data_IF_638895800317
#
_entry.id   IF_638895800317
#
_cell.length_a   1.000
_cell.length_b   1.000
_cell.length_c   1.000
_cell.angle_alpha   90.00
_cell.angle_beta   90.00
_cell.angle_gamma   90.00
#
_symmetry.space_group_name_H-M   'P 1'
#
loop_
_entity.id
_entity.type
_entity.pdbx_description
1 polymer ?
#
# COMPACT_ATOMS: atom_id res chain seq x y z
N UNK A 1 93.15 43.33 -10.30
CA UNK A 1 92.96 41.83 -9.47
C UNK A 1 91.64 42.00 -8.47
N UNK A 2 91.74 42.75 -8.15
CA UNK A 2 90.68 42.58 -6.26
C UNK A 2 89.40 42.86 -6.88
N UNK A 3 88.86 43.80 -7.80
CA UNK A 3 87.89 44.22 -8.12
C UNK A 3 86.94 42.89 -9.00
N UNK A 4 87.77 41.89 -10.11
CA UNK A 4 87.62 41.47 -10.99
C UNK A 4 87.21 40.09 -9.97
N UNK A 5 88.02 39.53 -9.06
CA UNK A 5 87.36 38.66 -7.71
C UNK A 5 86.04 39.00 -7.09
N UNK A 6 85.91 40.37 -6.73
CA UNK A 6 84.74 40.88 -5.67
C UNK A 6 83.56 40.70 -7.00
N UNK A 7 83.24 41.27 -8.01
CA UNK A 7 82.40 40.84 -9.05
C UNK A 7 82.07 39.43 -9.21
N UNK A 8 83.24 38.37 -9.30
CA UNK A 8 83.01 37.05 -9.92
C UNK A 8 82.44 36.61 -8.53
N UNK A 9 82.67 36.89 -7.30
CA UNK A 9 81.65 36.73 -6.13
C UNK A 9 80.68 36.29 -6.09
N UNK A 10 80.60 38.42 -6.22
CA UNK A 10 79.30 38.68 -5.98
C UNK A 10 77.55 38.00 -7.25
N UNK A 11 78.81 37.83 -8.77
CA UNK A 11 77.84 36.72 -9.46
C UNK A 11 77.34 35.50 -8.78
N UNK A 12 78.12 35.01 -9.18
CA UNK A 12 78.53 33.28 -7.83
C UNK A 12 77.17 33.61 -6.97
N UNK A 13 77.12 34.27 -6.15
CA UNK A 13 76.54 34.54 -4.94
C UNK A 13 74.71 34.53 -5.27
N UNK A 14 74.62 35.51 -6.42
CA UNK A 14 73.67 35.87 -6.89
C UNK A 14 72.72 35.10 -8.24
N UNK A 15 73.56 34.11 -8.52
CA UNK A 15 73.34 32.64 -9.11
C UNK A 15 72.57 31.78 -8.50
N UNK A 16 73.57 31.47 -6.88
CA UNK A 16 73.32 30.96 -6.15
C UNK A 16 71.94 30.83 -5.47
N UNK A 17 72.04 31.92 -4.83
CA UNK A 17 71.05 32.65 -4.69
C UNK A 17 69.09 32.45 -5.40
N UNK A 18 69.42 32.72 -6.64
CA UNK A 18 68.35 32.60 -7.66
C UNK A 18 68.14 30.93 -8.26
N UNK A 19 68.81 30.11 -7.67
CA UNK A 19 68.70 28.48 -7.90
C UNK A 19 68.43 28.32 -6.91
N UNK A 20 69.07 28.42 -5.45
CA UNK A 20 67.98 28.44 -4.30
C UNK A 20 66.24 28.47 -4.29
N UNK A 21 66.12 29.53 -4.82
CA UNK A 21 65.06 30.47 -4.75
C UNK A 21 63.89 29.52 -5.52
N UNK A 22 64.17 29.36 -6.67
CA UNK A 22 63.89 28.27 -7.72
C UNK A 22 63.64 26.92 -7.33
N UNK A 23 64.20 25.82 -6.49
CA UNK A 23 64.03 24.77 -5.67
C UNK A 23 63.06 24.88 -5.09
N UNK A 24 63.30 25.61 -3.94
CA UNK A 24 62.59 26.51 -2.54
C UNK A 24 61.17 26.41 -3.34
N UNK A 25 60.98 27.14 -4.46
CA UNK A 25 59.36 27.48 -5.10
C UNK A 25 59.00 26.66 -5.55
N UNK A 26 59.59 25.48 -6.33
CA UNK A 26 59.18 24.46 -6.87
C UNK A 26 58.53 23.60 -6.17
N UNK A 27 59.72 23.37 -4.78
CA UNK A 27 59.39 22.37 -3.68
C UNK A 27 57.74 22.61 -3.36
N UNK A 28 57.80 24.34 -2.80
CA UNK A 28 56.57 24.53 -2.33
C UNK A 28 55.20 24.70 -3.47
N UNK A 29 55.60 24.34 -4.46
CA UNK A 29 54.13 24.35 -5.63
C UNK A 29 53.37 22.86 -5.95
N UNK A 30 55.22 21.88 -5.64
CA UNK A 30 54.62 20.36 -5.62
C UNK A 30 53.66 20.46 -4.06
N UNK A 31 54.37 20.68 -3.06
CA UNK A 31 53.59 20.33 -1.69
C UNK A 31 52.39 20.78 -2.33
N UNK A 32 51.67 21.93 -2.43
CA UNK A 32 50.36 22.28 -2.29
C UNK A 32 49.35 21.50 -3.57
N UNK A 33 50.20 21.23 -4.68
CA UNK A 33 49.70 20.48 -5.60
C UNK A 33 49.14 19.12 -4.67
N UNK A 34 49.96 18.68 -4.58
CA UNK A 34 49.75 17.44 -3.62
C UNK A 34 48.81 17.71 -2.67
N UNK A 35 48.47 18.52 -2.06
CA UNK A 35 47.48 19.24 -0.94
C UNK A 35 46.37 19.75 -1.56
N UNK A 36 45.73 19.78 -2.80
CA UNK A 36 44.96 20.15 -3.50
C UNK A 36 44.43 18.81 -4.61
N UNK A 37 44.81 17.65 -5.11
CA UNK A 37 44.88 16.72 -5.19
C UNK A 37 44.14 15.84 -4.24
N UNK A 38 44.62 15.93 -2.52
CA UNK A 38 44.06 15.48 -1.40
C UNK A 38 43.05 16.02 -0.90
N UNK A 39 42.84 17.16 -1.31
CA UNK A 39 41.30 17.96 -0.94
C UNK A 39 40.70 17.14 -2.08
N UNK A 40 40.91 17.78 -3.24
CA UNK A 40 39.82 16.91 -4.30
C UNK A 40 39.79 15.28 -4.11
N UNK A 41 40.37 14.49 -3.72
CA UNK A 41 40.51 13.13 -3.48
C UNK A 41 38.87 13.43 -2.06
N UNK A 42 39.25 13.74 -0.88
CA UNK A 42 38.10 13.78 0.05
C UNK A 42 36.93 14.35 -0.29
N UNK A 43 36.97 15.50 -1.21
CA UNK A 43 35.25 15.68 -1.62
C UNK A 43 35.14 14.56 -2.77
N UNK A 44 35.63 14.50 -3.30
CA UNK A 44 35.19 12.83 -4.41
C UNK A 44 34.44 11.99 -3.43
N UNK A 45 34.96 11.44 -2.43
CA UNK A 45 34.99 10.57 -1.44
C UNK A 45 33.89 10.81 -0.71
N UNK A 46 33.52 12.08 -0.39
CA UNK A 46 32.45 12.79 0.21
C UNK A 46 31.08 12.63 -0.67
N UNK A 47 30.88 13.23 -1.49
CA UNK A 47 30.26 13.25 -2.68
C UNK A 47 29.51 11.42 -2.91
N UNK A 48 30.80 10.67 -3.03
CA UNK A 48 30.01 9.13 -3.25
C UNK A 48 29.75 9.01 -2.05
N UNK A 49 29.84 8.76 -0.63
CA UNK A 49 29.36 8.60 0.52
C UNK A 49 27.86 9.59 0.55
N UNK A 50 27.89 10.25 -0.20
CA UNK A 50 26.18 11.28 0.12
C UNK A 50 25.69 10.64 -0.83
N UNK A 51 25.71 10.21 -1.76
CA UNK A 51 24.94 9.54 -2.99
C UNK A 51 24.50 8.28 -2.64
N UNK A 52 25.56 7.33 -1.89
CA UNK A 52 25.47 6.19 -1.56
C UNK A 52 24.50 6.32 -0.86
N UNK A 53 24.27 6.95 0.25
CA UNK A 53 23.20 6.85 1.75
C UNK A 53 22.08 7.84 1.02
N UNK A 54 21.84 8.55 0.07
CA UNK A 54 20.74 9.38 -0.87
C UNK A 54 19.95 7.93 -1.32
N UNK A 55 20.87 7.14 -2.13
CA UNK A 55 20.38 5.85 -2.71
C UNK A 55 19.76 5.10 -2.03
N UNK A 56 20.58 4.69 -0.50
CA UNK A 56 19.48 3.72 0.83
C UNK A 56 18.94 4.09 0.91
N UNK A 57 18.48 5.64 1.29
CA UNK A 57 17.13 6.51 1.29
C UNK A 57 16.06 5.99 0.53
N UNK A 58 16.25 6.20 -0.68
CA UNK A 58 15.16 5.93 -1.49
C UNK A 58 14.70 4.68 -1.72
N UNK A 59 15.74 3.71 -1.80
CA UNK A 59 15.46 2.39 -1.41
C UNK A 59 14.92 1.68 -0.40
N UNK A 60 15.28 2.23 0.70
CA UNK A 60 14.26 2.20 1.69
C UNK A 60 12.68 2.86 1.93
N UNK A 61 12.70 3.91 1.31
CA UNK A 61 11.08 4.52 0.94
C UNK A 61 10.49 4.14 0.20
N UNK A 62 11.09 3.54 -0.82
CA UNK A 62 10.24 2.32 -1.85
C UNK A 62 9.91 1.10 -1.10
N UNK A 63 11.11 0.62 -0.61
CA UNK A 63 10.50 -0.37 0.43
C UNK A 63 9.47 -0.35 1.39
N UNK A 64 9.89 0.52 2.06
CA UNK A 64 8.15 1.02 2.96
C UNK A 64 7.16 1.01 2.46
N UNK A 65 6.83 1.93 0.74
CA UNK A 65 5.30 2.26 0.64
C UNK A 65 5.63 0.65 -0.31
N UNK A 66 5.57 0.12 -0.87
CA UNK A 66 5.98 -1.37 -1.32
C UNK A 66 4.98 -2.43 0.33
N UNK A 67 5.95 -2.50 1.66
CA UNK A 67 5.14 -2.74 2.98
C UNK A 67 3.65 -2.39 2.50
N UNK A 68 3.26 -0.98 2.54
CA UNK A 68 2.02 -0.51 3.08
C UNK A 68 0.59 -0.54 2.10
N UNK A 69 1.42 -0.95 0.76
CA UNK A 69 0.64 -1.48 -0.58
C UNK A 69 0.15 -3.08 -0.33
N UNK A 70 1.42 -3.78 0.31
CA UNK A 70 1.07 -5.23 0.17
C UNK A 70 0.38 -5.14 1.54
N UNK A 71 0.43 -4.59 2.83
CA UNK A 71 -0.72 -4.86 4.11
C UNK A 71 -2.17 -4.13 3.63
N UNK A 72 -2.05 -3.08 2.85
CA UNK A 72 -3.53 -2.76 2.50
C UNK A 72 -4.24 -4.02 1.49
N UNK A 73 -3.44 -4.33 -0.04
CA UNK A 73 -4.13 -5.59 -0.59
C UNK A 73 -4.40 -7.18 0.32
N UNK A 74 -3.32 -7.09 1.34
CA UNK A 74 -3.63 -8.26 2.01
C UNK A 74 -5.19 -7.78 2.85
N UNK A 75 -5.49 -7.01 3.25
CA UNK A 75 -6.66 -6.42 4.03
C UNK A 75 -7.91 -6.79 3.70
N UNK A 76 -7.93 -6.13 1.94
CA UNK A 76 -8.66 -6.51 0.89
C UNK A 76 -8.98 -7.71 0.69
N UNK A 77 -7.63 -8.56 0.18
CA UNK A 77 -8.20 -9.83 -0.24
C UNK A 77 -8.74 -10.64 0.86
N UNK A 78 -9.01 -10.65 2.10
CA UNK A 78 -9.54 -10.42 3.48
C UNK A 78 -10.69 -10.26 4.07
N UNK A 79 -11.24 -8.80 3.61
CA UNK A 79 -12.62 -8.67 3.67
C UNK A 79 -13.28 -9.24 2.49
N UNK A 80 -12.46 -9.45 1.54
CA UNK A 80 -13.50 -10.21 0.01
C UNK A 80 -13.71 -11.79 0.47
N UNK A 81 -12.84 -12.10 0.97
CA UNK A 81 -12.87 -13.82 1.16
C UNK A 81 -13.85 -14.01 2.41
N UNK A 82 -14.34 -13.06 3.34
CA UNK A 82 -15.23 -13.04 4.00
C UNK A 82 -16.34 -12.82 3.09
N UNK A 83 -16.46 -11.95 2.25
CA UNK A 83 -17.78 -11.33 1.48
C UNK A 83 -18.25 -12.25 0.56
N UNK A 84 -17.24 -13.01 -0.19
CA UNK A 84 -17.04 -14.50 -1.04
C UNK A 84 -18.18 -15.57 0.05
N UNK A 85 -17.71 -15.92 1.19
CA UNK A 85 -18.16 -16.74 2.24
C UNK A 85 -19.89 -15.86 2.84
N UNK A 86 -20.24 -14.95 2.74
CA UNK A 86 -21.07 -14.57 3.49
C UNK A 86 -22.53 -14.23 2.39
N UNK A 87 -22.01 -13.90 1.19
CA UNK A 87 -23.10 -14.09 0.22
C UNK A 87 -24.15 -14.64 -0.58
N UNK A 88 -23.59 -16.20 -0.39
CA UNK A 88 -24.46 -16.99 -0.50
C UNK A 88 -25.03 -17.33 0.70
N UNK A 89 -24.39 -17.08 1.54
CA UNK A 89 -25.77 -17.51 2.71
C UNK A 89 -26.39 -16.37 2.58
N UNK A 90 -26.47 -15.10 2.68
CA UNK A 90 -27.34 -13.89 2.34
C UNK A 90 -28.31 -13.92 1.18
N UNK A 91 -27.94 -15.08 0.32
CA UNK A 91 -28.82 -15.14 -1.11
C UNK A 91 -29.63 -16.60 -0.95
N UNK A 92 -29.26 -17.37 0.14
CA UNK A 92 -30.08 -18.05 0.26
C UNK A 92 -31.15 -17.52 1.49
N UNK A 93 -30.49 -16.66 2.36
CA UNK A 93 -31.39 -16.01 3.19
C UNK A 93 -32.71 -15.29 3.32
N UNK A 94 -32.32 -14.85 1.84
CA UNK A 94 -33.92 -13.87 1.16
C UNK A 94 -34.10 -15.38 0.71
N UNK A 95 -33.79 -15.97 -0.13
CA UNK A 95 -35.21 -17.11 -0.71
C UNK A 95 -35.86 -17.54 0.65
N UNK A 96 -35.17 -18.47 1.72
CA UNK A 96 -36.08 -18.67 2.96
C UNK A 96 -36.90 -17.24 3.20
N UNK A 97 -36.67 -15.90 2.93
CA UNK A 97 -37.19 -15.38 3.76
C UNK A 97 -38.74 -14.84 2.71
N UNK A 98 -38.53 -15.45 1.81
CA UNK A 98 -39.72 -15.27 0.94
C UNK A 98 -40.49 -16.09 1.18
N UNK A 99 -39.95 -17.24 1.18
CA UNK A 99 -40.34 -18.85 1.84
C UNK A 99 -41.48 -18.42 3.10
N UNK A 100 -40.72 -18.08 4.33
CA UNK A 100 -41.37 -17.64 5.55
C UNK A 100 -42.69 -16.58 5.56
N UNK A 101 -42.42 -15.17 4.21
CA UNK A 101 -43.42 -14.87 4.40
C UNK A 101 -44.44 -15.55 3.99
N UNK A 102 -44.61 -16.48 2.68
CA UNK A 102 -45.45 -17.18 2.40
C UNK A 102 -46.13 -18.01 3.47
N UNK A 103 -45.21 -18.89 4.17
CA UNK A 103 -45.18 -19.70 5.18
C UNK A 103 -46.18 -18.99 6.13
N UNK A 104 -46.16 -17.76 6.67
CA UNK A 104 -46.63 -17.11 7.93
C UNK A 104 -47.92 -16.46 6.92
N UNK A 105 -48.47 -16.15 6.08
CA UNK A 105 -49.42 -15.50 4.93
C UNK A 105 -50.05 -17.37 5.23
N UNK A 106 -49.45 -18.17 4.25
CA UNK A 106 -50.40 -19.71 5.06
C UNK A 106 -50.70 -19.63 6.53
N UNK A 107 -49.82 -19.58 7.02
CA UNK A 107 -50.54 -19.71 8.71
C UNK A 107 -51.18 -18.46 9.34
N UNK A 108 -50.88 -17.15 8.70
CA UNK A 108 -52.53 -16.45 8.81
C UNK A 108 -53.90 -16.93 8.29
N UNK A 109 -53.76 -17.57 6.68
CA UNK A 109 -54.49 -18.48 6.07
C UNK A 109 -54.66 -19.97 6.89
N UNK A 110 -53.97 -20.29 8.10
CA UNK A 110 -54.58 -21.56 8.52
C UNK A 110 -55.16 -21.06 10.00
N UNK A 111 -55.46 -19.99 10.30
CA UNK A 111 -56.39 -19.38 11.26
C UNK A 111 -57.40 -19.15 10.49
N UNK A 112 -57.54 -19.80 9.54
CA UNK A 112 -59.11 -19.39 8.48
C UNK A 112 -59.42 -21.03 8.48
N UNK A 113 -58.00 -22.04 8.44
CA UNK A 113 -58.28 -23.43 7.80
C UNK A 113 -57.69 -24.24 8.65
N UNK A 114 -57.75 -24.93 9.66
CA UNK A 114 -57.21 -25.30 10.77
C UNK A 114 -56.17 -26.89 10.53
N UNK A 115 -56.26 -27.30 9.49
CA UNK A 115 -56.16 -28.61 9.02
C UNK A 115 -54.57 -28.60 8.69
N UNK A 116 -53.97 -27.40 8.35
CA UNK A 116 -52.66 -27.38 7.15
C UNK A 116 -51.41 -26.99 7.39
N UNK A 117 -51.33 -26.78 9.14
CA UNK A 117 -49.81 -26.54 9.44
C UNK A 117 -49.68 -26.85 10.81
N UNK A 118 -48.65 -27.72 11.04
CA UNK A 118 -47.71 -27.94 12.10
C UNK A 118 -46.90 -27.06 12.72
N UNK A 119 -47.67 -25.89 14.29
CA UNK A 119 -46.71 -25.40 14.73
C UNK A 119 -45.44 -24.81 14.88
N UNK A 120 -44.52 -26.38 14.84
CA UNK A 120 -43.45 -26.48 14.80
C UNK A 120 -42.55 -26.37 13.45
N UNK A 121 -43.04 -26.51 12.04
CA UNK A 121 -42.75 -25.63 10.92
C UNK A 121 -42.55 -24.13 11.09
N UNK A 122 -43.45 -23.55 11.30
CA UNK A 122 -43.65 -22.29 11.42
C UNK A 122 -42.71 -21.58 12.11
N UNK A 123 -41.96 -22.37 13.25
CA UNK A 123 -41.25 -21.56 14.33
C UNK A 123 -39.77 -22.17 14.13
N UNK A 124 -39.74 -23.13 13.18
CA UNK A 124 -38.24 -23.65 12.24
C UNK A 124 -37.99 -22.41 11.60
N UNK A 125 -39.12 -21.96 10.49
CA UNK A 125 -38.57 -21.20 9.84
C UNK A 125 -38.97 -20.14 10.38
N UNK A 126 -39.31 -19.57 11.28
CA UNK A 126 -38.90 -18.35 12.37
C UNK A 126 -37.15 -18.04 12.39
N UNK A 127 -36.90 -19.07 12.86
CA UNK A 127 -35.63 -19.64 13.28
C UNK A 127 -34.52 -18.97 11.66
N UNK A 128 -35.24 -19.54 10.97
CA UNK A 128 -34.20 -19.54 9.80
C UNK A 128 -34.36 -17.98 8.86
N UNK A 129 -35.63 -17.32 9.13
CA UNK A 129 -35.96 -15.58 9.04
C UNK A 129 -34.59 -15.36 9.74
N UNK A 130 -34.64 -15.32 11.35
CA UNK A 130 -33.99 -14.28 11.98
C UNK A 130 -31.99 -14.76 11.66
N UNK A 131 -31.94 -15.86 11.34
CA UNK A 131 -30.67 -15.86 11.37
C UNK A 131 -30.18 -15.12 9.85
N UNK A 132 -31.03 -15.27 9.02
CA UNK A 132 -30.91 -14.28 8.01
C UNK A 132 -30.60 -13.10 7.79
N UNK A 133 -31.79 -12.59 8.88
CA UNK A 133 -31.46 -11.42 9.22
C UNK A 133 -30.22 -11.00 9.53
N UNK A 134 -29.69 -11.88 10.54
CA UNK A 134 -28.14 -11.68 11.01
C UNK A 134 -27.15 -11.45 9.77
N UNK A 135 -27.61 -12.53 8.89
CA UNK A 135 -26.34 -12.58 7.76
C UNK A 135 -26.67 -10.99 6.49
N UNK A 136 -27.29 -10.69 6.38
CA UNK A 136 -27.82 -9.19 6.04
C UNK A 136 -26.95 -8.35 6.28
N UNK A 137 -27.25 -8.20 7.70
CA UNK A 137 -26.51 -7.18 8.48
C UNK A 137 -24.95 -7.79 8.48
N UNK A 138 -24.39 -8.34 8.43
CA UNK A 138 -22.90 -9.00 8.50
C UNK A 138 -22.58 -8.88 6.98
N UNK A 139 -23.32 -8.69 6.09
CA UNK A 139 -23.03 -8.07 4.70
C UNK A 139 -23.18 -6.72 4.60
N UNK A 140 -23.95 -6.09 4.77
CA UNK A 140 -23.97 -4.64 4.77
C UNK A 140 -22.51 -3.99 5.71
N UNK A 141 -22.69 -4.37 6.51
CA UNK A 141 -21.16 -4.33 7.57
C UNK A 141 -19.86 -4.29 6.40
N UNK A 142 -20.27 -5.33 6.06
CA UNK A 142 -19.15 -5.58 5.24
C UNK A 142 -18.52 -4.67 3.60
N UNK A 143 -20.18 -5.09 3.19
CA UNK A 143 -19.91 -3.83 2.22
C UNK A 143 -19.33 -2.58 2.73
N UNK A 144 -20.30 -1.49 4.00
CA UNK A 144 -19.48 -0.38 3.95
C UNK A 144 -17.98 -0.59 4.84
N UNK A 145 -17.30 -1.28 5.40
CA UNK A 145 -16.42 -1.92 5.58
C UNK A 145 -14.98 -1.55 3.80
N UNK A 146 -15.52 -2.22 3.21
CA UNK A 146 -15.14 -2.13 1.87
C UNK A 146 -14.83 -1.04 1.01
N UNK A 147 -16.41 -0.41 1.00
CA UNK A 147 -16.40 1.31 0.59
C UNK A 147 -15.64 2.10 1.86
N UNK A 148 -15.00 2.25 2.80
CA UNK A 148 -14.50 2.73 3.32
C UNK A 148 -12.93 2.68 2.84
N UNK A 149 -12.63 1.34 3.00
CA UNK A 149 -11.65 0.88 2.26
C UNK A 149 -10.98 1.71 0.75
N UNK A 150 -12.26 2.61 0.43
CA UNK A 150 -11.59 2.91 -1.25
C UNK A 150 -12.74 2.63 -2.43
N UNK A 151 -12.74 1.08 -1.60
CA UNK A 151 -13.55 0.06 -3.13
C UNK A 151 -14.55 0.96 -3.35
N UNK A 152 -15.11 1.25 -4.71
CA UNK A 152 -15.85 2.06 -5.39
C UNK A 152 -17.46 0.61 -5.92
N UNK A 153 -17.93 0.30 -4.31
CA UNK A 153 -19.01 -0.30 -4.57
C UNK A 153 -20.48 0.28 -4.85
N UNK A 154 -20.76 0.06 -6.66
CA UNK A 154 -22.27 0.78 -6.73
C UNK A 154 -23.34 -0.27 -5.83
N UNK A 155 -23.57 -0.25 -4.87
CA UNK A 155 -24.76 -1.10 -3.84
C UNK A 155 -25.94 -0.25 -4.74
N UNK A 156 -26.60 -1.57 -5.08
CA UNK A 156 -28.45 -1.19 -5.33
C UNK A 156 -29.10 -1.00 -4.60
N UNK A 157 -29.16 -1.32 -3.50
CA UNK A 157 -30.15 -1.86 -2.32
C UNK A 157 -29.83 -0.62 -1.83
N UNK A 158 -31.17 0.11 -1.78
CA UNK A 158 -31.26 1.25 -0.73
C UNK A 158 -31.75 1.08 0.85
N UNK A 159 -32.96 0.15 0.99
CA UNK A 159 -33.04 -0.37 1.92
C UNK A 159 -32.65 -1.84 2.15
N UNK A 160 -31.77 -2.47 3.08
CA UNK A 160 -31.63 -3.49 3.24
C UNK A 160 -32.44 -4.48 4.33
N UNK A 161 -33.67 -4.07 4.39
CA UNK A 161 -34.39 -4.64 5.25
C UNK A 161 -35.40 -5.44 3.85
N UNK A 162 -35.30 -4.49 2.88
CA UNK A 162 -36.08 -5.07 1.42
C UNK A 162 -35.48 -5.85 0.28
N UNK A 163 -34.29 -5.69 0.76
CA UNK A 163 -32.78 -6.48 -0.20
C UNK A 163 -33.24 -8.01 -0.69
N UNK A 164 -33.40 -7.77 -2.23
CA UNK A 164 -34.54 -8.39 -2.82
C UNK A 164 -33.05 -9.73 -3.85
N UNK A 165 -33.40 -10.93 -3.85
CA UNK A 165 -32.27 -12.28 -4.16
C UNK A 165 -31.75 -11.58 -5.54
N UNK A 166 -32.60 -10.86 -6.25
CA UNK A 166 -31.81 -10.12 -7.82
C UNK A 166 -31.04 -9.00 -7.20
N UNK A 167 -31.23 -8.35 -6.44
CA UNK A 167 -30.56 -6.88 -5.86
C UNK A 167 -28.85 -7.82 -5.04
N UNK A 168 -29.19 -8.80 -3.92
CA UNK A 168 -27.90 -9.38 -3.55
C UNK A 168 -27.01 -10.24 -4.20
N UNK A 169 -28.14 -10.82 -5.67
CA UNK A 169 -26.98 -11.17 -7.01
C UNK A 169 -26.15 -10.25 -7.91
N UNK A 170 -26.82 -9.03 -7.82
CA UNK A 170 -26.23 -7.99 -8.51
C UNK A 170 -24.91 -7.36 -7.65
N UNK A 171 -25.19 -7.55 -6.32
CA UNK A 171 -24.09 -7.01 -5.55
C UNK A 171 -22.83 -7.89 -5.33
N UNK A 172 -23.64 -9.37 -5.47
CA UNK A 172 -22.42 -10.36 -5.71
C UNK A 172 -21.01 -10.19 -6.69
N UNK A 173 -21.89 -9.92 -8.06
CA UNK A 173 -21.55 -10.27 -9.33
C UNK A 173 -20.21 -8.73 -9.57
N UNK A 174 -20.86 -7.73 -8.98
CA UNK A 174 -19.90 -6.33 -8.20
C UNK A 174 -18.77 -6.45 -7.78
N UNK A 175 -19.31 -7.27 -6.52
CA UNK A 175 -17.97 -7.89 -5.75
C UNK A 175 -17.21 -8.28 -6.61
N UNK A 176 -17.74 -9.89 -7.18
CA UNK A 176 -16.70 -10.31 -7.44
C UNK A 176 -15.96 -9.78 -9.09
N UNK A 177 -16.49 -9.07 -10.02
CA UNK A 177 -16.00 -7.97 -11.13
C UNK A 177 -14.69 -7.03 -10.24
N UNK A 178 -15.07 -6.81 -9.19
CA UNK A 178 -14.01 -5.69 -8.44
C UNK A 178 -13.27 -6.19 -7.72
N UNK A 179 -13.19 -7.89 -7.53
CA UNK A 179 -12.06 -8.25 -6.62
C UNK A 179 -10.99 -9.14 -7.89
N UNK A 180 -11.77 -9.69 -8.80
CA UNK A 180 -11.04 -9.89 -10.51
C UNK A 180 -10.21 -8.41 -10.75
N UNK A 181 -10.68 -7.35 -10.91
CA UNK A 181 -9.96 -6.55 -11.25
C UNK A 181 -8.80 -6.40 -10.36
N UNK A 182 -9.13 -6.40 -8.75
CA UNK A 182 -8.17 -6.26 -7.62
C UNK A 182 -6.73 -7.22 -8.20
N UNK A 183 -7.24 -8.20 -8.62
CA UNK A 183 -6.18 -9.63 -8.51
C UNK A 183 -5.69 -9.56 -9.76
N UNK A 184 -6.14 -8.94 -11.13
CA UNK A 184 -5.40 -8.48 -12.33
C UNK A 184 -4.64 -7.74 -12.36
N UNK A 185 -4.18 -6.51 -11.39
CA UNK A 185 -3.24 -5.64 -11.18
C UNK A 185 -2.22 -5.88 -10.46
N UNK A 186 -1.48 -6.82 -11.31
CA UNK A 186 -0.49 -7.42 -10.81
C UNK A 186 0.83 -7.03 -11.95
#
# INVERSE_FOLDING_TARGET
MLMELLLGAAVGFLTGLTTAWRIVAKGAAHAWLEDLRDRVKVRKADRRKKQAINHAKLDQQLAAEAAIVEAERKRVRRAHSELTRTLPLANEAVRTHTTSNFVRFLAGASQSFPSLASSSEADAELEKFNHHRAVIEQLRRQVEKLSSLGVDLKCPIKDWSEAGSIDLRTLADQVDKVTKGYALKI
#
